data_IF_145841084716
#
_entry.id   IF_145841084716
#
_cell.length_a   1.000
_cell.length_b   1.000
_cell.length_c   1.000
_cell.angle_alpha   90.00
_cell.angle_beta   90.00
_cell.angle_gamma   90.00
#
_symmetry.space_group_name_H-M   'P 1'
#
loop_
_entity.id
_entity.type
_entity.pdbx_description
1 polymer ?
#
# COMPACT_ATOMS: atom_id res chain seq x y z
N UNK A 1 -42.77 16.30 22.47
CA UNK A 1 -43.38 15.42 23.40
C UNK A 1 -41.83 14.58 23.80
N UNK A 2 -41.42 14.91 24.72
CA UNK A 2 -39.98 14.24 25.10
C UNK A 2 -40.23 13.20 25.65
N UNK A 3 -39.42 11.95 25.61
CA UNK A 3 -39.79 10.66 26.21
C UNK A 3 -38.46 10.59 27.06
N UNK A 4 -38.35 10.60 28.21
CA UNK A 4 -37.32 10.28 29.25
C UNK A 4 -37.35 8.49 29.39
N UNK A 5 -36.31 7.83 28.98
CA UNK A 5 -35.95 6.65 29.61
C UNK A 5 -35.02 6.63 31.08
N UNK A 6 -35.33 6.01 31.80
CA UNK A 6 -34.17 6.06 33.48
C UNK A 6 -33.69 4.96 33.12
N UNK A 7 -32.09 5.56 33.93
CA UNK A 7 -31.13 4.57 34.07
C UNK A 7 -31.40 3.42 35.43
N UNK A 8 -31.29 2.59 34.84
CA UNK A 8 -31.42 1.68 35.84
C UNK A 8 -29.70 1.19 36.40
N UNK A 9 -29.71 1.34 37.97
CA UNK A 9 -28.37 0.78 38.70
C UNK A 9 -28.33 0.01 39.07
N UNK A 10 -27.51 -1.36 38.34
CA UNK A 10 -27.63 -2.57 39.48
C UNK A 10 -26.28 -2.61 40.33
N UNK A 11 -26.66 -2.63 41.68
CA UNK A 11 -24.85 -2.66 42.54
C UNK A 11 -25.30 -4.58 42.88
N UNK A 12 -24.26 -5.12 42.20
CA UNK A 12 -23.99 -6.11 42.71
C UNK A 12 -22.44 -6.27 44.04
N UNK A 13 -22.90 -6.70 45.35
CA UNK A 13 -21.89 -6.78 46.12
C UNK A 13 -21.28 -8.32 46.32
N UNK A 14 -19.86 -8.40 46.29
CA UNK A 14 -19.12 -9.77 47.28
C UNK A 14 -19.63 -11.11 46.99
N UNK A 15 -18.40 -11.96 46.66
CA UNK A 15 -17.66 -12.84 47.05
C UNK A 15 -16.35 -13.07 46.86
N UNK A 16 -15.60 -13.00 47.86
CA UNK A 16 -14.34 -13.51 48.13
C UNK A 16 -14.07 -15.01 48.32
N UNK A 17 -13.41 -15.40 47.15
CA UNK A 17 -12.64 -16.78 46.87
C UNK A 17 -11.17 -16.36 47.34
N UNK A 18 -10.66 -16.60 48.65
CA UNK A 18 -9.56 -16.78 48.89
C UNK A 18 -8.46 -18.02 47.88
N UNK A 19 -7.97 -17.45 46.85
CA UNK A 19 -6.88 -18.22 45.64
C UNK A 19 -5.52 -18.24 46.46
N UNK A 20 -4.94 -19.27 46.29
CA UNK A 20 -3.60 -19.46 47.05
C UNK A 20 -2.69 -18.84 45.63
N UNK A 21 -2.10 -18.16 46.80
CA UNK A 21 -0.69 -17.18 45.80
C UNK A 21 0.29 -18.28 45.64
N UNK A 22 0.92 -18.57 44.49
CA UNK A 22 2.20 -19.49 43.63
C UNK A 22 3.52 -18.88 44.41
N UNK A 23 3.94 -19.50 44.48
CA UNK A 23 5.33 -19.69 45.25
C UNK A 23 6.17 -18.88 44.06
N UNK A 24 6.71 -18.12 44.43
CA UNK A 24 8.04 -17.03 43.35
C UNK A 24 9.16 -18.01 43.10
N UNK A 25 9.08 -18.00 41.40
CA UNK A 25 10.24 -19.25 40.50
C UNK A 25 11.48 -18.50 41.64
N UNK A 26 12.60 -19.83 41.92
CA UNK A 26 13.73 -19.55 42.35
C UNK A 26 14.68 -19.00 41.53
N UNK A 27 15.29 -17.93 42.31
CA UNK A 27 16.47 -16.75 42.39
C UNK A 27 17.70 -17.70 41.35
N UNK A 28 18.29 -18.04 40.45
CA UNK A 28 18.85 -18.18 39.85
C UNK A 28 20.38 -18.08 40.33
N UNK A 29 21.31 -18.40 41.06
CA UNK A 29 22.33 -18.63 41.93
C UNK A 29 23.57 -18.16 41.03
N UNK A 30 24.12 -16.71 40.79
CA UNK A 30 25.68 -16.03 40.29
C UNK A 30 26.59 -17.21 40.70
N UNK A 31 27.44 -17.20 39.37
CA UNK A 31 28.77 -17.84 39.32
C UNK A 31 29.54 -19.26 39.09
N UNK A 32 30.30 -19.29 38.17
CA UNK A 32 31.57 -18.49 38.46
C UNK A 32 31.95 -17.87 36.85
N UNK A 33 32.63 -17.16 36.43
CA UNK A 33 33.81 -16.39 35.81
C UNK A 33 34.46 -17.50 34.59
N UNK A 34 34.41 -17.83 33.25
CA UNK A 34 35.72 -18.63 32.66
C UNK A 34 35.94 -17.79 31.45
N UNK A 35 37.58 -17.18 31.54
CA UNK A 35 37.90 -16.42 30.39
C UNK A 35 37.91 -17.18 28.89
N UNK A 36 38.33 -16.29 28.27
CA UNK A 36 39.01 -16.67 26.97
C UNK A 36 37.38 -17.71 25.48
N UNK A 37 37.69 -17.07 24.37
CA UNK A 37 38.18 -16.96 23.60
C UNK A 37 37.77 -15.60 22.74
N UNK A 38 38.12 -14.79 22.45
CA UNK A 38 38.15 -13.42 20.79
C UNK A 38 38.81 -14.12 20.11
N UNK A 39 37.26 -14.94 19.03
CA UNK A 39 37.41 -15.19 18.01
C UNK A 39 37.10 -14.29 16.56
N UNK A 40 37.95 -13.71 15.69
CA UNK A 40 37.53 -13.45 14.32
C UNK A 40 36.47 -12.68 14.00
N UNK A 41 36.30 -11.66 13.91
CA UNK A 41 35.74 -10.95 13.01
C UNK A 41 35.37 -11.90 11.52
N UNK A 42 34.60 -12.29 11.31
CA UNK A 42 33.86 -12.47 9.64
C UNK A 42 34.49 -11.79 8.76
N UNK A 43 34.99 -11.81 7.78
CA UNK A 43 35.35 -11.06 6.30
C UNK A 43 34.29 -10.63 6.30
N UNK A 44 34.41 -9.47 5.91
CA UNK A 44 32.53 -8.94 4.99
C UNK A 44 32.60 -9.50 3.71
N UNK A 45 31.28 -10.45 4.13
CA UNK A 45 31.06 -10.97 3.07
C UNK A 45 30.54 -10.18 1.64
N UNK A 46 31.03 -10.40 0.82
CA UNK A 46 31.09 -9.79 -0.77
C UNK A 46 30.03 -9.85 -0.89
N UNK A 47 28.73 -8.69 -1.65
CA UNK A 47 27.71 -8.46 -1.92
C UNK A 47 27.62 -9.80 -3.40
N UNK A 48 26.80 -10.59 -3.22
CA UNK A 48 26.42 -11.25 -4.13
C UNK A 48 25.74 -10.58 -5.71
N UNK A 49 26.97 -10.34 -6.56
CA UNK A 49 26.24 -9.53 -7.87
C UNK A 49 25.38 -10.59 -8.88
N UNK A 50 24.24 -10.39 -8.56
CA UNK A 50 23.35 -11.10 -9.16
C UNK A 50 23.26 -10.32 -10.45
N UNK A 51 23.61 -10.81 -11.57
CA UNK A 51 23.51 -10.93 -12.76
C UNK A 51 22.80 -11.05 -13.42
N UNK A 52 21.53 -9.99 -13.45
CA UNK A 52 20.15 -10.75 -14.04
C UNK A 52 19.87 -9.01 -14.65
N UNK A 53 19.69 -9.28 -16.08
CA UNK A 53 20.01 -8.27 -17.45
C UNK A 53 18.67 -7.79 -16.98
N UNK A 54 17.99 -6.34 -16.47
CA UNK A 54 16.93 -5.74 -16.92
C UNK A 54 16.72 -4.43 -16.13
N UNK A 55 17.51 -3.12 -16.84
CA UNK A 55 17.30 -1.92 -16.51
C UNK A 55 15.81 -1.57 -15.96
N UNK A 56 15.06 -2.60 -15.65
CA UNK A 56 13.67 -2.49 -14.90
C UNK A 56 13.56 -2.74 -13.98
N UNK A 57 14.35 -3.28 -13.12
CA UNK A 57 14.11 -4.21 -11.91
C UNK A 57 14.37 -3.66 -10.68
N UNK A 58 15.10 -1.96 -10.68
CA UNK A 58 15.16 -1.51 -9.45
C UNK A 58 14.32 -0.90 -8.34
N UNK A 59 13.24 -0.74 -8.86
CA UNK A 59 12.13 -0.59 -8.12
C UNK A 59 11.61 -1.63 -7.06
N UNK A 60 11.25 -2.80 -6.98
CA UNK A 60 11.30 -3.86 -6.04
C UNK A 60 12.36 -4.70 -5.63
N UNK A 61 13.99 -3.84 -5.91
CA UNK A 61 14.96 -4.56 -5.13
C UNK A 61 14.65 -4.50 -3.71
N UNK A 62 14.28 -3.69 -2.84
CA UNK A 62 14.41 -3.77 -1.67
C UNK A 62 13.42 -4.31 -1.40
N UNK A 63 12.20 -5.08 -1.52
CA UNK A 63 10.80 -5.24 -1.60
C UNK A 63 11.32 -6.61 -1.11
N UNK A 64 10.94 -7.19 0.39
CA UNK A 64 11.30 -8.40 0.96
C UNK A 64 10.01 -10.00 0.14
N UNK A 65 9.06 -9.13 -0.18
CA UNK A 65 8.23 -10.10 -1.34
C UNK A 65 8.41 -10.06 -2.43
N UNK A 66 9.66 -9.69 -2.96
CA UNK A 66 9.78 -9.67 -4.17
C UNK A 66 11.12 -10.54 -4.16
N UNK A 67 11.89 -11.07 -3.03
CA UNK A 67 13.33 -11.73 -3.15
C UNK A 67 12.47 -13.19 -4.05
N UNK A 68 13.70 -13.82 -4.67
CA UNK A 68 13.78 -14.67 -5.37
C UNK A 68 13.13 -16.34 -4.49
N UNK A 69 11.90 -16.85 -4.98
CA UNK A 69 11.10 -17.98 -3.89
C UNK A 69 10.96 -17.35 -2.76
N UNK A 70 10.61 -16.17 -2.40
CA UNK A 70 9.53 -16.00 -1.20
C UNK A 70 7.96 -16.73 -1.39
N UNK A 71 7.67 -17.00 -0.41
CA UNK A 71 5.98 -16.29 -0.44
C UNK A 71 5.67 -15.78 0.86
N UNK A 72 4.05 -15.10 0.70
CA UNK A 72 3.73 -14.74 1.75
C UNK A 72 2.63 -15.27 2.12
N UNK A 73 2.18 -15.15 3.09
CA UNK A 73 0.91 -15.20 3.89
C UNK A 73 0.15 -14.29 4.82
N UNK A 74 -0.95 -13.51 4.17
CA UNK A 74 -1.73 -12.25 4.63
C UNK A 74 -2.61 -12.50 6.13
N UNK A 75 -2.51 -11.96 7.04
CA UNK A 75 -3.64 -12.02 8.32
C UNK A 75 -4.04 -10.76 8.86
N UNK A 76 -5.24 -10.46 8.69
CA UNK A 76 -5.73 -9.06 9.39
C UNK A 76 -5.44 -9.23 10.67
N UNK A 77 -5.02 -8.44 11.44
CA UNK A 77 -4.70 -8.48 12.71
C UNK A 77 -5.48 -6.90 13.36
N UNK A 78 -5.47 -6.59 14.83
CA UNK A 78 -5.95 -5.31 15.13
C UNK A 78 -5.04 -4.24 14.88
N UNK A 79 -5.81 -3.20 14.14
CA UNK A 79 -5.00 -2.15 13.49
C UNK A 79 -4.58 -2.13 12.56
N UNK A 80 -4.38 -3.21 11.32
CA UNK A 80 -3.84 -3.47 10.66
C UNK A 80 -3.61 -4.95 9.48
N UNK A 81 -2.56 -5.40 9.37
CA UNK A 81 -2.07 -6.61 8.69
C UNK A 81 -1.18 -6.90 9.20
N UNK A 82 -0.60 -8.62 9.68
CA UNK A 82 0.13 -9.55 9.57
C UNK A 82 0.85 -9.80 8.48
N UNK A 83 1.98 -9.84 7.86
CA UNK A 83 2.36 -10.24 6.78
C UNK A 83 3.43 -11.23 7.12
N UNK A 84 3.71 -12.77 6.35
CA UNK A 84 4.57 -13.34 7.15
C UNK A 84 5.58 -13.58 5.43
N UNK A 85 6.57 -13.51 5.19
CA UNK A 85 7.57 -13.76 4.54
C UNK A 85 8.40 -14.98 4.61
N UNK A 86 8.28 -16.02 4.02
CA UNK A 86 9.14 -16.90 3.71
C UNK A 86 10.09 -17.59 2.84
N UNK A 87 11.26 -17.75 2.59
CA UNK A 87 12.24 -18.50 1.78
C UNK A 87 11.42 -19.55 1.44
N UNK A 88 11.98 -20.13 -0.05
CA UNK A 88 12.22 -21.42 0.15
C UNK A 88 13.45 -22.25 0.37
N UNK A 89 14.67 -21.38 0.61
CA UNK A 89 15.81 -22.12 1.21
C UNK A 89 16.83 -20.93 1.96
N UNK A 90 17.72 -20.79 2.46
CA UNK A 90 18.52 -20.31 3.09
C UNK A 90 18.77 -18.84 2.71
N UNK A 91 19.45 -18.98 0.96
CA UNK A 91 19.65 -17.94 0.89
C UNK A 91 18.66 -17.01 0.44
N UNK A 92 17.25 -17.69 -0.12
CA UNK A 92 16.56 -16.62 -0.12
C UNK A 92 15.64 -15.97 1.40
N UNK A 93 15.65 -16.93 2.58
CA UNK A 93 15.56 -16.31 3.80
C UNK A 93 16.80 -15.08 4.09
N UNK A 94 17.95 -15.28 3.50
CA UNK A 94 18.83 -14.35 3.93
C UNK A 94 18.49 -12.93 3.66
N UNK A 95 18.23 -12.93 2.15
CA UNK A 95 17.54 -12.13 1.10
C UNK A 95 16.37 -11.19 1.45
N UNK A 96 15.27 -12.43 2.26
CA UNK A 96 14.33 -11.55 2.31
C UNK A 96 14.59 -10.77 3.99
N UNK A 97 15.42 -11.50 4.86
CA UNK A 97 15.63 -10.31 5.80
C UNK A 97 16.83 -9.19 6.22
N UNK A 98 17.16 -9.58 4.50
CA UNK A 98 17.86 -7.94 4.45
C UNK A 98 17.45 -6.89 4.32
N UNK A 99 16.43 -7.17 3.32
CA UNK A 99 15.69 -6.70 2.09
C UNK A 99 14.73 -5.65 3.27
N UNK A 100 14.35 -6.77 4.20
CA UNK A 100 13.45 -6.10 5.52
C UNK A 100 13.90 -5.25 6.66
N UNK A 101 15.38 -5.43 6.93
CA UNK A 101 16.34 -4.37 8.12
C UNK A 101 16.37 -3.19 6.69
N UNK A 102 16.51 -3.21 5.30
CA UNK A 102 16.36 -1.96 4.93
C UNK A 102 14.69 -1.77 4.58
N UNK A 103 13.56 -2.09 5.06
CA UNK A 103 12.28 -1.65 5.08
C UNK A 103 12.17 -0.74 6.67
N UNK A 104 12.66 -1.52 7.59
CA UNK A 104 12.95 -0.77 8.79
C UNK A 104 13.35 0.37 9.14
N UNK A 105 14.78 0.42 8.70
CA UNK A 105 15.67 1.60 8.92
C UNK A 105 14.80 2.49 7.93
N UNK A 106 14.15 2.53 6.90
CA UNK A 106 13.09 3.36 5.94
C UNK A 106 12.29 3.94 6.64
N UNK A 107 11.26 2.95 7.82
CA UNK A 107 10.22 3.59 8.22
C UNK A 107 10.68 4.74 9.35
N UNK A 108 11.55 4.46 9.65
CA UNK A 108 12.40 5.73 10.93
C UNK A 108 12.59 6.96 9.94
N UNK A 109 12.21 6.99 8.57
CA UNK A 109 12.65 8.50 7.81
C UNK A 109 11.50 8.50 7.10
N UNK A 110 10.09 8.03 7.54
CA UNK A 110 9.07 8.07 6.63
C UNK A 110 8.61 9.83 6.30
N UNK A 111 8.80 10.34 8.10
CA UNK A 111 7.77 11.76 7.96
C UNK A 111 8.82 12.77 6.99
N UNK A 112 10.28 12.53 6.99
CA UNK A 112 11.16 13.20 6.39
C UNK A 112 11.18 13.16 4.87
N UNK A 113 10.14 12.74 4.16
CA UNK A 113 10.88 11.77 3.11
C UNK A 113 10.05 13.10 1.99
N UNK A 114 8.61 13.33 2.30
CA UNK A 114 8.26 14.67 1.74
C UNK A 114 7.75 13.81 -0.04
N UNK A 115 6.66 12.84 0.62
CA UNK A 115 6.43 11.45 -0.40
C UNK A 115 6.07 12.72 -1.72
N UNK A 116 6.58 12.44 -3.02
CA UNK A 116 6.32 13.38 -4.16
C UNK A 116 5.31 12.39 -5.02
N UNK A 117 4.05 12.02 -5.49
CA UNK A 117 3.70 11.61 -6.36
C UNK A 117 3.42 12.28 -7.53
N UNK A 118 5.12 11.98 -8.53
CA UNK A 118 5.32 12.92 -9.77
C UNK A 118 4.89 12.09 -10.94
N UNK A 119 4.52 10.64 -10.77
CA UNK A 119 4.17 9.62 -12.22
C UNK A 119 5.44 9.38 -12.79
N UNK A 120 6.48 9.49 -12.15
CA UNK A 120 7.98 9.38 -12.55
C UNK A 120 8.81 8.23 -11.75
N UNK A 121 8.12 7.60 -11.09
CA UNK A 121 8.74 6.81 -9.72
C UNK A 121 9.43 7.12 -8.37
N UNK A 122 9.34 8.87 -8.02
CA UNK A 122 9.85 9.33 -7.35
C UNK A 122 9.47 9.53 -6.10
N UNK A 123 8.48 8.83 -5.55
CA UNK A 123 7.95 9.26 -4.15
C UNK A 123 8.76 8.53 -3.46
N UNK A 124 7.30 8.31 -2.43
CA UNK A 124 7.49 7.13 -1.50
C UNK A 124 7.86 5.55 -1.99
N UNK A 125 7.90 5.96 -3.63
CA UNK A 125 7.93 4.38 -4.68
C UNK A 125 9.77 3.61 -4.13
N UNK A 126 10.45 4.38 -3.65
CA UNK A 126 11.59 3.60 -3.16
C UNK A 126 11.34 2.63 -2.56
N UNK A 127 9.93 1.97 -2.50
CA UNK A 127 9.20 0.65 -1.89
C UNK A 127 8.06 -0.01 -3.26
N UNK A 128 8.42 0.72 -4.11
CA UNK A 128 7.31 0.14 -5.33
C UNK A 128 5.90 -0.07 -4.78
N UNK A 129 5.33 -1.53 -5.59
CA UNK A 129 4.15 -1.68 -4.52
C UNK A 129 4.56 -2.80 -3.86
N UNK A 130 5.51 -2.75 -3.08
CA UNK A 130 5.70 -3.62 -1.65
C UNK A 130 4.18 -3.83 -0.97
N UNK A 131 4.12 -5.30 -0.65
CA UNK A 131 3.18 -6.15 0.04
C UNK A 131 3.50 -5.32 1.35
N UNK A 132 4.39 -5.05 2.11
CA UNK A 132 3.96 -4.00 3.07
C UNK A 132 4.49 -2.56 2.64
N UNK A 133 3.04 -2.15 3.01
CA UNK A 133 2.96 -0.52 2.53
C UNK A 133 3.57 0.49 3.89
N UNK A 134 4.10 1.46 3.66
CA UNK A 134 4.59 2.25 4.54
C UNK A 134 4.26 3.66 5.07
N UNK A 135 2.66 3.87 3.70
CA UNK A 135 2.59 4.96 3.92
C UNK A 135 1.54 5.45 5.41
N UNK A 136 1.31 6.14 6.03
CA UNK A 136 0.69 6.50 7.36
C UNK A 136 0.53 5.48 8.08
N UNK A 137 1.73 4.30 8.03
CA UNK A 137 1.60 3.29 9.10
C UNK A 137 2.89 2.80 9.79
N UNK A 138 2.70 2.18 10.57
CA UNK A 138 3.78 1.82 11.87
C UNK A 138 4.41 0.44 11.32
N UNK A 139 5.73 -0.12 11.13
CA UNK A 139 6.34 -1.22 10.78
C UNK A 139 7.26 -2.16 12.13
N UNK A 140 6.35 -2.92 12.14
CA UNK A 140 6.88 -3.78 13.11
C UNK A 140 7.41 -5.10 12.59
N UNK A 141 8.74 -5.76 13.18
CA UNK A 141 9.43 -7.04 12.54
C UNK A 141 10.03 -7.89 13.57
N UNK A 142 9.89 -9.09 13.43
CA UNK A 142 10.21 -10.38 13.60
C UNK A 142 11.17 -11.05 12.77
N UNK A 143 11.97 -11.68 13.34
CA UNK A 143 12.83 -13.00 12.53
C UNK A 143 12.05 -14.34 12.85
N UNK A 144 11.68 -15.45 11.62
CA UNK A 144 10.68 -16.46 12.38
C UNK A 144 12.05 -17.72 11.67
N UNK A 145 11.73 -18.55 11.97
CA UNK A 145 12.48 -19.65 10.84
C UNK A 145 13.13 -19.47 10.05
N UNK A 146 12.35 -19.71 8.65
CA UNK A 146 12.38 -19.44 7.59
C UNK A 146 12.15 -17.82 6.63
N UNK A 147 12.06 -17.13 7.61
CA UNK A 147 11.56 -15.43 7.24
C UNK A 147 11.75 -14.68 7.86
N UNK A 148 10.67 -13.77 7.98
CA UNK A 148 10.55 -12.72 8.52
C UNK A 148 8.92 -12.48 8.41
N UNK A 149 8.30 -12.14 9.77
CA UNK A 149 7.34 -11.91 10.27
C UNK A 149 6.95 -10.29 10.04
N UNK A 150 5.97 -9.54 9.43
CA UNK A 150 6.36 -8.04 9.61
C UNK A 150 4.59 -7.67 10.11
N UNK A 151 4.29 -6.43 10.97
CA UNK A 151 3.32 -6.26 11.23
C UNK A 151 3.15 -4.72 10.83
N UNK A 152 2.28 -4.35 10.09
CA UNK A 152 1.62 -3.25 9.74
C UNK A 152 0.81 -2.56 10.35
N UNK A 153 0.10 -1.68 10.75
CA UNK A 153 -0.51 -0.98 11.11
C UNK A 153 -0.90 0.73 11.16
N UNK A 154 -1.51 1.13 10.67
CA UNK A 154 -2.45 2.10 10.19
C UNK A 154 -2.24 3.35 11.33
N UNK A 155 -1.71 4.23 10.92
CA UNK A 155 -1.84 5.29 12.15
C UNK A 155 -3.27 6.07 11.91
N UNK A 156 -3.92 5.94 11.34
CA UNK A 156 -5.34 6.21 11.79
C UNK A 156 -6.09 5.22 10.93
N UNK A 157 -7.30 4.98 12.23
CA UNK A 157 -8.03 3.74 12.39
C UNK A 157 -8.71 4.09 11.03
N UNK A 158 -9.28 4.92 10.88
CA UNK A 158 -9.43 5.05 9.20
C UNK A 158 -9.44 4.33 8.08
N UNK A 159 -7.89 4.16 8.03
CA UNK A 159 -6.89 3.98 7.06
C UNK A 159 -6.91 1.99 6.92
N UNK A 160 -7.85 1.58 7.89
CA UNK A 160 -7.55 0.15 8.42
C UNK A 160 -7.46 -0.91 7.17
N UNK A 161 -8.71 -0.35 7.24
CA UNK A 161 -9.70 -1.32 5.80
C UNK A 161 -8.90 -1.30 4.70
N UNK A 162 -8.23 0.06 3.99
CA UNK A 162 -7.67 0.78 2.95
C UNK A 162 -6.11 -0.25 3.27
N UNK A 163 -5.58 -0.20 4.15
CA UNK A 163 -4.21 -0.94 4.46
C UNK A 163 -4.25 -2.18 4.17
N UNK A 164 -5.34 -3.10 5.35
CA UNK A 164 -5.69 -4.75 4.68
C UNK A 164 -5.97 -4.74 2.64
N UNK A 165 -6.54 -4.05 2.17
CA UNK A 165 -6.94 -4.38 0.98
C UNK A 165 -5.96 -3.81 -0.32
N UNK A 166 -5.14 -2.94 0.48
CA UNK A 166 -4.24 -2.23 -0.44
C UNK A 166 -2.89 -3.54 -0.42
N UNK A 167 -2.55 -3.87 0.55
CA UNK A 167 -1.76 -5.20 0.93
C UNK A 167 -2.20 -6.43 0.61
N UNK A 168 -2.83 -6.67 -0.15
CA UNK A 168 -3.76 -8.10 -0.59
C UNK A 168 -3.34 -7.57 -2.10
N UNK A 169 -4.24 -6.45 -2.45
CA UNK A 169 -4.11 -6.46 -3.56
C UNK A 169 -2.76 -6.01 -4.36
N UNK A 170 -1.66 -5.84 -3.43
CA UNK A 170 0.06 -5.29 -4.18
C UNK A 170 0.40 -6.95 -4.11
N UNK A 171 0.04 -7.57 -3.05
CA UNK A 171 0.09 -9.22 -3.18
C UNK A 171 0.06 -10.20 -4.10
N UNK A 172 -1.25 -9.97 -4.40
CA UNK A 172 -1.78 -10.43 -6.21
C UNK A 172 -0.92 -9.84 -7.18
N UNK A 173 -0.57 -8.68 -7.58
CA UNK A 173 -0.36 -8.10 -7.99
C UNK A 173 1.22 -8.60 -8.60
N UNK A 174 2.45 -8.63 -7.25
CA UNK A 174 3.09 -9.06 -7.42
C UNK A 174 3.51 -10.66 -7.85
N UNK A 175 2.07 -11.53 -7.65
CA UNK A 175 2.28 -12.55 -8.02
C UNK A 175 1.75 -12.88 -8.99
N UNK A 176 0.65 -11.78 -10.09
CA UNK A 176 0.67 -11.87 -11.28
C UNK A 176 1.66 -12.23 -12.14
N UNK A 177 1.08 -13.38 -13.40
CA UNK A 177 2.36 -13.48 -14.31
C UNK A 177 2.86 -12.09 -15.44
N UNK A 178 4.07 -11.42 -15.50
CA UNK A 178 4.24 -10.27 -15.76
C UNK A 178 4.45 -8.69 -15.09
N UNK A 179 4.20 -9.74 -13.55
CA UNK A 179 4.53 -8.73 -12.71
C UNK A 179 6.07 -7.95 -12.20
N UNK A 180 6.89 -8.12 -13.37
CA UNK A 180 8.24 -7.79 -13.12
C UNK A 180 8.00 -6.03 -13.33
N UNK A 181 7.95 -5.39 -12.69
CA UNK A 181 8.22 -3.98 -13.06
C UNK A 181 6.51 -3.35 -12.41
N UNK A 182 5.83 -4.22 -11.63
CA UNK A 182 4.81 -3.63 -11.36
C UNK A 182 5.14 -2.12 -10.10
N UNK A 183 4.09 -1.41 -11.24
CA UNK A 183 4.03 -0.40 -9.90
C UNK A 183 4.43 0.95 -10.83
N UNK A 184 5.49 0.94 -11.45
CA UNK A 184 6.36 2.34 -12.28
C UNK A 184 5.67 2.97 -12.86
N UNK A 185 4.77 2.23 -13.66
CA UNK A 185 3.35 2.66 -15.10
C UNK A 185 2.35 3.08 -14.48
N UNK A 186 1.86 2.64 -13.28
CA UNK A 186 0.10 2.85 -12.50
C UNK A 186 -0.46 4.13 -12.70
N UNK A 187 0.21 4.81 -12.58
CA UNK A 187 0.18 6.58 -12.88
C UNK A 187 0.12 7.34 -13.70
N UNK A 188 0.51 6.64 -14.78
CA UNK A 188 1.09 6.95 -16.45
C UNK A 188 -0.42 7.84 -16.75
N UNK A 189 -1.28 6.99 -16.39
CA UNK A 189 -2.67 7.28 -17.25
C UNK A 189 -3.84 7.99 -16.40
N UNK A 190 -3.23 8.65 -14.91
CA UNK A 190 -3.71 9.08 -14.35
C UNK A 190 -3.81 10.40 -14.43
N UNK A 191 -5.11 11.24 -15.24
CA UNK A 191 -4.65 12.96 -15.20
C UNK A 191 -4.44 13.57 -13.56
N UNK A 192 -5.22 13.03 -12.42
CA UNK A 192 -4.77 13.76 -11.35
C UNK A 192 -2.56 13.91 -10.93
N UNK A 193 -2.30 13.02 -11.66
CA UNK A 193 -0.83 12.98 -11.56
C UNK A 193 -0.18 13.41 -12.27
N UNK A 194 -0.84 14.57 -13.68
CA UNK A 194 -0.05 15.33 -14.17
C UNK A 194 0.59 16.19 -13.42
N UNK A 195 1.90 16.54 -13.53
CA UNK A 195 2.60 17.58 -12.56
C UNK A 195 1.94 18.69 -12.62
N UNK A 196 1.71 19.56 -11.40
CA UNK A 196 0.94 20.94 -11.66
C UNK A 196 -0.46 20.56 -11.47
N UNK A 197 -1.09 19.70 -11.93
CA UNK A 197 -2.72 19.09 -11.44
C UNK A 197 -3.38 19.35 -10.58
N UNK A 198 -4.01 20.39 -10.16
CA UNK A 198 -5.52 20.43 -8.98
C UNK A 198 -6.97 19.41 -9.60
N UNK A 199 -7.06 18.61 -8.59
CA UNK A 199 -7.38 18.02 -8.64
C UNK A 199 -9.07 18.33 -7.67
N UNK A 200 -10.35 18.05 -8.43
CA UNK A 200 -11.87 18.22 -7.24
C UNK A 200 -12.70 17.32 -7.04
N UNK A 201 -13.44 16.92 -6.43
CA UNK A 201 -14.17 16.23 -6.77
C UNK A 201 -15.90 16.38 -6.02
N UNK A 202 -16.88 16.55 -6.92
CA UNK A 202 -18.48 16.73 -6.59
C UNK A 202 -19.27 15.36 -6.84
N UNK A 203 -20.20 15.16 -5.47
CA UNK A 203 -20.76 14.27 -5.90
C UNK A 203 -22.09 14.56 -6.68
N UNK A 204 -22.69 13.62 -7.48
CA UNK A 204 -23.53 13.33 -8.12
C UNK A 204 -24.89 12.38 -7.54
N UNK A 205 -26.23 12.59 -8.30
CA UNK A 205 -26.96 11.20 -8.06
C UNK A 205 -26.53 10.00 -8.41
N UNK A 206 -26.28 10.47 -9.29
CA UNK A 206 -25.59 8.74 -10.35
C UNK A 206 -23.75 8.28 -9.93
N UNK A 207 -23.15 9.31 -9.02
CA UNK A 207 -21.94 9.11 -8.76
C UNK A 207 -21.33 10.16 -8.53
N UNK A 208 -20.00 10.30 -9.16
CA UNK A 208 -19.42 11.62 -8.86
C UNK A 208 -19.12 12.12 -10.40
N UNK A 209 -18.79 13.87 -10.06
CA UNK A 209 -17.49 14.44 -11.22
C UNK A 209 -16.25 14.93 -10.65
N UNK A 210 -15.03 14.11 -11.69
CA UNK A 210 -13.54 14.70 -11.02
C UNK A 210 -13.35 15.61 -11.68
N UNK A 211 -13.09 16.60 -11.63
CA UNK A 211 -12.72 17.73 -12.35
C UNK A 211 -10.93 17.85 -12.52
N UNK A 212 -10.11 17.59 -13.44
CA UNK A 212 -8.72 18.00 -13.12
C UNK A 212 -8.31 19.35 -14.07
N UNK A 213 -7.60 19.62 -13.78
CA UNK A 213 -7.04 21.19 -14.15
C UNK A 213 -5.30 21.03 -14.02
N UNK A 214 -4.59 21.84 -15.17
CA UNK A 214 -3.63 22.21 -15.09
C UNK A 214 -2.89 23.54 -14.03
N UNK A 215 -2.27 23.75 -13.18
CA UNK A 215 -2.10 24.45 -12.65
C UNK A 215 -1.46 25.57 -13.50
N UNK A 216 -2.29 26.89 -13.98
CA UNK A 216 -1.64 28.12 -14.55
C UNK A 216 -2.44 27.65 -16.31
N UNK A 217 -1.72 28.44 -16.84
CA UNK A 217 -2.05 28.08 -18.66
C UNK A 217 -1.20 27.71 -19.40
N UNK A 218 -0.53 26.14 -19.13
CA UNK A 218 0.39 25.30 -19.46
C UNK A 218 -0.24 24.60 -20.32
N UNK A 219 -0.50 24.85 -21.61
CA UNK A 219 -0.90 24.21 -22.82
C UNK A 219 -0.90 22.73 -22.66
N UNK A 220 0.82 22.19 -22.98
CA UNK A 220 1.13 21.15 -22.97
C UNK A 220 0.61 19.66 -21.68
N UNK A 221 0.42 20.95 -20.62
CA UNK A 221 -0.46 20.30 -19.37
C UNK A 221 -1.82 19.68 -19.29
N UNK A 222 -2.07 20.69 -20.01
CA UNK A 222 -3.96 20.66 -20.61
C UNK A 222 -3.52 19.46 -21.71
N UNK A 223 -3.42 19.42 -22.44
CA UNK A 223 -2.87 18.12 -23.34
C UNK A 223 -2.83 17.09 -22.55
N UNK A 224 -1.99 16.88 -22.02
CA UNK A 224 -1.34 15.55 -21.01
C UNK A 224 -2.46 15.19 -20.09
N UNK A 225 -3.42 15.92 -19.12
CA UNK A 225 -4.47 15.77 -18.57
C UNK A 225 -5.97 14.76 -19.97
N UNK A 226 -6.21 15.56 -20.47
CA UNK A 226 -7.13 15.37 -21.67
C UNK A 226 -6.90 14.08 -22.16
N UNK A 227 -5.76 13.73 -22.45
CA UNK A 227 -5.37 12.86 -23.72
C UNK A 227 -5.28 11.29 -22.27
N UNK A 228 -4.43 11.90 -20.86
CA UNK A 228 -4.97 10.68 -19.66
C UNK A 228 -6.95 10.45 -19.37
N UNK A 229 -7.15 11.33 -19.27
CA UNK A 229 -8.63 11.31 -19.15
C UNK A 229 -9.64 10.49 -20.16
N UNK A 230 -8.93 10.80 -21.50
CA UNK A 230 -9.78 10.03 -22.93
C UNK A 230 -9.21 8.65 -22.66
N UNK A 231 -7.88 8.35 -22.30
CA UNK A 231 -7.68 6.89 -21.61
C UNK A 231 -8.42 5.82 -21.08
N UNK A 232 -8.54 6.66 -19.56
CA UNK A 232 -9.34 6.13 -18.92
C UNK A 232 -11.34 5.72 -19.25
N UNK A 233 -11.59 6.83 -20.21
CA UNK A 233 -12.77 6.77 -20.63
C UNK A 233 -12.76 5.21 -21.36
N UNK A 234 -11.72 5.18 -22.32
CA UNK A 234 -11.85 3.91 -23.32
C UNK A 234 -11.29 2.91 -22.50
N UNK A 235 -10.32 2.55 -21.51
CA UNK A 235 -10.57 1.45 -20.52
C UNK A 235 -11.97 0.99 -19.82
N UNK A 236 -13.02 2.26 -19.50
CA UNK A 236 -14.26 2.12 -18.74
C UNK A 236 -14.82 1.16 -19.57
N UNK A 237 -14.78 1.32 -21.15
CA UNK A 237 -15.87 0.64 -22.42
C UNK A 237 -15.52 -0.49 -22.27
N UNK A 238 -14.76 -1.20 -21.72
CA UNK A 238 -13.70 -2.30 -21.57
C UNK A 238 -14.68 -3.07 -21.08
N UNK A 239 -15.74 -4.31 -21.83
CA UNK A 239 -17.19 -4.87 -21.49
C UNK A 239 -16.61 -6.10 -20.86
N UNK A 240 -15.10 -6.54 -20.65
CA UNK A 240 -14.41 -7.36 -19.54
C UNK A 240 -13.01 -6.87 -20.02
N UNK A 241 -12.17 -6.76 -18.74
CA UNK A 241 -10.71 -6.60 -18.88
C UNK A 241 -10.65 -8.04 -20.27
N UNK A 242 -9.69 -7.31 -21.46
CA UNK A 242 -9.27 -8.67 -21.85
C UNK A 242 -7.87 -8.46 -20.77
N UNK A 243 -8.02 -10.17 -21.39
CA UNK A 243 -7.06 -11.45 -19.77
C UNK A 243 -5.94 -10.63 -20.08
N UNK A 244 -5.70 -9.89 -19.32
CA UNK A 244 -4.67 -8.60 -18.91
C UNK A 244 -3.58 -9.24 -18.92
N UNK A 245 -2.79 -9.12 -20.02
CA UNK A 245 -1.53 -9.17 -20.36
C UNK A 245 -0.67 -8.30 -19.40
N UNK A 246 0.58 -8.61 -18.47
CA UNK A 246 0.98 -7.61 -17.70
C UNK A 246 2.06 -7.39 -18.60
N UNK A 247 2.31 -6.69 -19.37
CA UNK A 247 3.03 -6.70 -20.61
C UNK A 247 4.10 -5.37 -19.78
N UNK A 248 4.29 -4.88 -18.94
CA UNK A 248 4.63 -3.50 -18.14
C UNK A 248 4.47 -1.80 -18.77
N UNK A 249 3.39 -2.17 -20.61
CA UNK A 249 3.26 -0.95 -20.92
C UNK A 249 2.21 -0.02 -20.44
N UNK A 250 1.37 -0.48 -19.21
CA UNK A 250 0.69 0.56 -18.79
C UNK A 250 -0.75 0.36 -18.86
N UNK A 251 -1.01 -0.80 -19.96
CA UNK A 251 -2.60 -0.74 -20.54
C UNK A 251 -3.23 -1.69 -19.39
N UNK A 252 -2.98 -2.45 -18.65
CA UNK A 252 -3.86 -2.88 -17.78
C UNK A 252 -4.92 -2.51 -17.22
N UNK A 253 -5.86 -2.64 -17.36
CA UNK A 253 -7.12 -2.00 -16.51
C UNK A 253 -7.26 -2.74 -15.29
N UNK A 254 -6.49 -3.26 -14.57
CA UNK A 254 -6.37 -3.44 -13.14
C UNK A 254 -6.72 -2.33 -12.13
N UNK A 255 -8.02 -2.09 -12.22
CA UNK A 255 -8.58 -0.68 -11.25
C UNK A 255 -7.57 0.49 -10.91
N UNK A 256 -7.51 1.59 -11.96
CA UNK A 256 -6.63 2.56 -12.00
C UNK A 256 -5.82 2.74 -10.25
N UNK A 257 -4.90 2.03 -9.54
CA UNK A 257 -4.64 2.19 -8.03
C UNK A 257 -5.18 3.42 -7.09
N UNK A 258 -4.27 4.31 -6.79
CA UNK A 258 -4.53 5.79 -6.75
C UNK A 258 -5.33 7.05 -7.06
N UNK A 259 -5.45 6.24 -8.42
CA UNK A 259 -6.27 7.69 -9.20
C UNK A 259 -7.70 7.91 -8.74
N UNK A 260 -8.35 9.04 -8.63
CA UNK A 260 -9.79 9.30 -8.25
C UNK A 260 -10.75 9.22 -9.33
N UNK A 261 -10.21 8.73 -10.51
CA UNK A 261 -11.39 8.09 -11.52
C UNK A 261 -11.31 6.54 -11.28
N UNK A 262 -12.35 5.82 -10.20
CA UNK A 262 -12.27 4.67 -10.33
C UNK A 262 -13.08 4.05 -11.74
N UNK A 263 -12.50 2.85 -12.51
CA UNK A 263 -12.58 2.30 -13.31
C UNK A 263 -12.73 0.69 -13.19
N UNK A 264 -13.65 0.49 -12.40
CA UNK A 264 -13.92 -0.96 -12.22
C UNK A 264 -15.60 -0.85 -12.74
N UNK A 265 -15.68 -2.84 -13.35
CA UNK A 265 -16.44 -3.41 -13.67
C UNK A 265 -18.10 -3.06 -14.12
N UNK A 266 -18.30 -2.26 -12.32
CA UNK A 266 -19.88 -1.84 -12.13
C UNK A 266 -20.04 -0.33 -12.03
N UNK A 267 -18.30 0.76 -13.10
CA UNK A 267 -18.67 1.84 -12.98
C UNK A 267 -18.67 2.14 -14.57
N UNK A 268 -19.19 3.64 -15.06
CA UNK A 268 -19.57 4.09 -16.22
C UNK A 268 -18.28 5.79 -16.40
N UNK A 269 -17.47 6.30 -17.55
CA UNK A 269 -16.44 7.02 -17.36
C UNK A 269 -17.28 7.82 -18.70
N UNK A 270 -17.46 9.09 -18.55
CA UNK A 270 -17.33 9.85 -19.32
C UNK A 270 -16.86 10.90 -19.42
N UNK A 271 -15.45 11.80 -20.64
CA UNK A 271 -14.92 13.02 -20.38
C UNK A 271 -15.70 14.17 -20.77
N UNK A 272 -15.44 15.42 -20.41
CA UNK A 272 -15.80 16.35 -21.09
C UNK A 272 -14.19 16.92 -21.03
N UNK A 273 -13.93 17.55 -22.15
CA UNK A 273 -13.17 18.49 -22.05
C UNK A 273 -13.53 19.36 -21.69
N UNK A 274 -12.71 20.58 -21.10
CA UNK A 274 -13.19 22.18 -20.12
C UNK A 274 -11.62 22.60 -20.41
N UNK A 275 -12.02 23.80 -20.23
CA UNK A 275 -11.06 24.73 -20.13
C UNK A 275 -9.87 24.41 -18.86
N UNK A 276 -8.41 24.77 -18.95
CA UNK A 276 -7.82 24.08 -18.08
C UNK A 276 -7.14 22.48 -18.19
N UNK A 277 -8.13 21.80 -18.52
CA UNK A 277 -8.62 20.46 -18.38
C UNK A 277 -9.71 19.91 -18.87
N UNK A 278 -9.71 18.54 -18.10
CA UNK A 278 -10.67 17.60 -18.27
C UNK A 278 -11.73 17.54 -17.01
N UNK A 279 -13.31 17.51 -17.22
CA UNK A 279 -14.01 16.94 -16.15
C UNK A 279 -14.52 15.21 -16.38
N UNK A 280 -14.04 14.60 -15.51
CA UNK A 280 -14.90 13.18 -15.93
C UNK A 280 -15.84 12.86 -15.01
N UNK A 281 -16.85 12.17 -15.05
CA UNK A 281 -17.94 11.84 -14.77
C UNK A 281 -17.78 10.26 -14.45
N UNK A 282 -18.06 10.14 -13.19
CA UNK A 282 -17.81 8.33 -13.32
C UNK A 282 -19.63 8.30 -12.19
N UNK A 283 -19.83 7.62 -12.95
CA UNK A 283 -21.14 6.87 -12.92
C UNK A 283 -21.43 5.74 -12.18
N UNK A 284 -21.56 5.21 -11.02
CA UNK A 284 -21.94 3.54 -10.27
C UNK A 284 -23.22 2.92 -10.67
N UNK A 285 -23.30 1.96 -10.88
CA UNK A 285 -24.45 0.99 -11.55
C UNK A 285 -25.27 0.36 -10.29
N UNK A 286 -24.51 0.09 -9.35
CA UNK A 286 -25.15 -0.51 -7.90
C UNK A 286 -24.73 0.91 -6.94
N UNK A 287 -23.58 1.00 -6.40
CA UNK A 287 -23.45 1.55 -5.38
C UNK A 287 -22.80 2.66 -5.40
N UNK A 288 -23.54 3.75 -5.40
CA UNK A 288 -22.95 5.32 -5.50
C UNK A 288 -22.51 6.01 -4.26
N UNK A 289 -23.06 5.45 -3.21
CA UNK A 289 -22.38 5.57 -1.96
C UNK A 289 -21.19 5.24 -2.07
N UNK A 290 -20.42 3.83 -2.04
CA UNK A 290 -19.14 3.39 -1.87
C UNK A 290 -18.39 4.30 -2.72
N UNK A 291 -19.08 4.53 -4.28
CA UNK A 291 -18.08 5.13 -5.48
C UNK A 291 -17.88 6.80 -4.61
N UNK A 292 -18.87 7.72 -4.06
CA UNK A 292 -18.54 8.99 -3.74
C UNK A 292 -17.52 8.64 -2.34
N UNK A 293 -17.78 7.72 -1.39
CA UNK A 293 -17.02 7.66 -0.49
C UNK A 293 -15.21 7.29 -1.35
N UNK A 294 -15.16 6.71 -2.64
CA UNK A 294 -14.08 5.94 -2.74
C UNK A 294 -13.21 7.10 -3.31
N UNK A 295 -13.63 7.58 -4.56
CA UNK A 295 -13.16 8.55 -5.09
C UNK A 295 -12.76 9.61 -4.36
N UNK A 296 -13.59 10.35 -3.28
CA UNK A 296 -13.24 11.16 -2.26
C UNK A 296 -11.62 10.85 -1.84
N UNK A 297 -12.15 9.49 -1.26
CA UNK A 297 -10.85 9.39 -0.18
C UNK A 297 -9.36 9.25 -0.92
N UNK A 298 -9.43 8.97 -2.50
CA UNK A 298 -8.57 8.49 -3.66
C UNK A 298 -7.93 10.02 -3.76
N UNK A 299 -8.96 11.07 -3.93
CA UNK A 299 -8.30 12.33 -3.77
C UNK A 299 -7.57 12.91 -3.02
N UNK A 300 -8.52 13.17 -2.20
CA UNK A 300 -7.70 13.47 -0.54
C UNK A 300 -6.33 12.65 -0.27
N UNK A 301 -6.24 11.50 -0.90
CA UNK A 301 -4.96 11.30 -0.46
C UNK A 301 -3.99 11.12 -1.51
N UNK A 302 -4.15 11.80 -2.50
CA UNK A 302 -3.54 12.67 -4.27
C UNK A 302 -3.21 13.83 -3.98
N UNK A 303 -4.52 14.91 -2.96
CA UNK A 303 -3.75 16.43 -2.68
C UNK A 303 -3.04 16.40 -1.19
N UNK A 304 -2.93 15.47 -0.62
CA UNK A 304 -2.17 15.34 0.15
C UNK A 304 -0.40 15.52 0.16
N UNK A 305 0.24 16.62 -0.78
CA UNK A 305 1.32 17.34 -0.88
C UNK A 305 1.96 17.88 0.15
#
# INVERSE_FOLDING_TARGET
>A
MRRVVPALVLVIALSACDEKKPAPPPTPSAAPTAASVIDAAPPASAEPKTEGKGKHDAHMANCPTAAPGATVALKDVEGGIEIAITGKDEASTKDIKARTAKLVEADKHEAEAGVRHTGKGEGGGQYGRCTIVMRNTTLETADIKDGVKATVKAKDKSEIDWLRRETRDRDKESKAPGAEGAGANKMAHCPSAVEGAKTTVKDTKEGVVVTVTAAGDKADKVKEIRDRAGHAAEVAKMAAPPKVEHNSEGKGGGGLGRCPIVVEGDTIVEVKEIEGGAEITVKAKKDVAALQKEVKARAANFGAK
#
